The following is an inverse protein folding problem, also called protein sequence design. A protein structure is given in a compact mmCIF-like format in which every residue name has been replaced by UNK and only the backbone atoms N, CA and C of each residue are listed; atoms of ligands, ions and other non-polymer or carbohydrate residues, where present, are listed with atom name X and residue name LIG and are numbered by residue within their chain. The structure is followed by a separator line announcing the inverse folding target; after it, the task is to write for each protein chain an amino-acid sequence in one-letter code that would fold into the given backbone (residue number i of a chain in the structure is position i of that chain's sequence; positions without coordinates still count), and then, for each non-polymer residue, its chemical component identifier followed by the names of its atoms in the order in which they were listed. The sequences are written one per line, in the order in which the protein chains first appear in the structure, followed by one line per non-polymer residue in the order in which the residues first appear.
data_IF_275734917564
#
_entry.id   IF_275734917564
#
_cell.length_a   1.000
_cell.length_b   1.000
_cell.length_c   1.000
_cell.angle_alpha   90.00
_cell.angle_beta   90.00
_cell.angle_gamma   90.00
#
_symmetry.space_group_name_H-M   'P 1'
#
loop_
_entity.id
_entity.type
_entity.pdbx_description
1 polymer ?
#
# COMPACT_ATOMS: atom_id res chain seq x y z
N UNK A 1 14.93 32.60 -10.47
CA UNK A 1 13.83 31.16 -10.82
C UNK A 1 12.57 30.90 -10.39
N UNK A 2 11.92 30.93 -10.54
CA UNK A 2 10.50 30.90 -9.65
C UNK A 2 10.21 29.13 -9.28
N UNK A 3 9.84 28.88 -8.25
CA UNK A 3 9.52 27.71 -7.47
C UNK A 3 8.02 27.57 -8.05
N UNK A 4 7.61 26.87 -8.94
CA UNK A 4 5.74 26.71 -9.22
C UNK A 4 5.57 26.18 -8.03
N UNK A 5 4.59 26.99 -6.67
CA UNK A 5 4.13 26.57 -5.86
C UNK A 5 2.88 26.08 -5.89
N UNK A 6 2.72 25.09 -6.69
CA UNK A 6 1.52 24.35 -6.82
C UNK A 6 1.38 23.56 -5.90
N UNK A 7 -0.03 23.69 -5.23
CA UNK A 7 -0.17 22.91 -4.13
C UNK A 7 -0.55 21.00 -4.44
N UNK A 8 -0.18 20.26 -3.66
CA UNK A 8 -0.18 18.78 -3.84
C UNK A 8 -1.75 18.43 -4.46
N UNK A 9 -1.42 18.05 -5.98
CA UNK A 9 -2.87 17.32 -6.20
C UNK A 9 -3.31 16.12 -5.38
N UNK A 10 -4.42 16.27 -4.61
CA UNK A 10 -5.32 15.19 -3.47
C UNK A 10 -5.02 13.85 -4.61
N UNK A 11 -4.63 12.64 -4.16
CA UNK A 11 -4.55 11.35 -4.95
C UNK A 11 -5.44 10.91 -4.23
N UNK A 12 -6.25 9.92 -4.97
CA UNK A 12 -7.66 9.24 -4.26
C UNK A 12 -7.65 7.63 -5.20
N UNK A 13 -7.05 7.67 -6.12
CA UNK A 13 -7.34 6.50 -6.95
C UNK A 13 -6.09 6.55 -7.82
N UNK A 14 -6.12 4.70 -8.51
CA UNK A 14 -4.98 4.67 -9.35
C UNK A 14 -5.02 5.61 -10.47
N UNK A 15 -5.92 6.02 -10.86
CA UNK A 15 -5.95 6.85 -11.97
C UNK A 15 -5.00 7.92 -12.04
N UNK A 16 -5.60 8.52 -10.14
CA UNK A 16 -5.37 9.89 -10.47
C UNK A 16 -3.74 9.83 -10.27
N UNK A 17 -2.85 8.70 -9.79
CA UNK A 17 -1.33 8.29 -9.94
C UNK A 17 -0.48 8.52 -11.37
N UNK A 18 -1.89 7.50 -12.28
CA UNK A 18 -1.16 7.74 -13.84
C UNK A 18 -0.99 9.31 -14.31
N UNK A 19 -1.88 9.70 -13.85
CA UNK A 19 -1.73 11.37 -14.49
C UNK A 19 -0.79 12.18 -13.75
N UNK A 20 0.05 11.71 -12.45
CA UNK A 20 0.92 12.28 -11.99
C UNK A 20 2.34 12.39 -13.21
N UNK A 21 2.76 13.78 -13.18
CA UNK A 21 3.93 14.09 -13.34
C UNK A 21 4.83 13.75 -12.84
N UNK A 22 6.52 12.99 -13.86
CA UNK A 22 7.59 12.54 -12.94
C UNK A 22 8.43 13.60 -11.58
N UNK A 23 7.94 14.64 -11.75
CA UNK A 23 8.43 15.35 -10.56
C UNK A 23 7.26 15.78 -9.40
N UNK A 24 6.11 14.97 -9.61
CA UNK A 24 5.22 15.33 -8.42
C UNK A 24 5.24 13.99 -7.82
N UNK A 25 6.12 12.59 -8.64
CA UNK A 25 6.09 11.62 -7.83
C UNK A 25 7.58 11.79 -6.26
N UNK A 26 7.14 11.11 -5.46
CA UNK A 26 7.95 11.10 -4.47
C UNK A 26 9.14 10.15 -4.80
N UNK A 27 10.63 11.00 -4.68
CA UNK A 27 11.64 10.09 -5.01
C UNK A 27 12.04 9.34 -3.47
N UNK A 28 11.42 9.61 -2.47
CA UNK A 28 12.05 8.67 -1.11
C UNK A 28 13.64 9.02 -0.30
N UNK A 29 14.42 10.19 -1.57
CA UNK A 29 15.51 10.24 -1.31
C UNK A 29 16.19 9.55 -2.27
N UNK A 30 15.61 9.58 -3.67
CA UNK A 30 16.14 9.01 -4.75
C UNK A 30 16.39 7.43 -4.77
N UNK A 31 16.01 6.85 -3.65
CA UNK A 31 15.98 5.40 -3.73
C UNK A 31 15.37 4.98 -4.79
N UNK A 32 13.71 5.21 -4.80
CA UNK A 32 13.20 4.52 -5.86
C UNK A 32 13.22 5.19 -7.18
N UNK A 33 13.23 4.35 -8.15
CA UNK A 33 13.34 5.07 -9.38
C UNK A 33 11.60 5.79 -9.92
N UNK A 34 11.30 6.45 -10.84
CA UNK A 34 10.38 7.23 -10.95
C UNK A 34 9.17 6.10 -11.18
N UNK A 35 9.52 5.52 -12.10
CA UNK A 35 8.66 4.29 -12.39
C UNK A 35 8.30 3.07 -11.27
N UNK A 36 9.45 2.52 -10.38
CA UNK A 36 9.05 2.04 -8.71
C UNK A 36 8.16 2.75 -8.01
N UNK A 37 8.57 4.11 -8.12
CA UNK A 37 7.77 5.21 -6.65
C UNK A 37 6.36 5.47 -7.76
N UNK A 38 6.20 5.79 -8.92
CA UNK A 38 4.22 5.18 -9.14
C UNK A 38 3.85 4.24 -9.32
N UNK A 39 4.11 2.83 -9.07
CA UNK A 39 4.12 1.76 -8.63
C UNK A 39 3.59 1.67 -7.43
N UNK A 40 4.63 1.67 -6.59
CA UNK A 40 4.47 1.68 -5.41
C UNK A 40 3.12 2.51 -4.61
N UNK A 41 3.02 3.71 -5.15
CA UNK A 41 2.07 4.39 -5.01
C UNK A 41 0.30 4.09 -5.35
N UNK A 42 0.51 2.98 -6.26
CA UNK A 42 -0.48 2.83 -7.11
C UNK A 42 -1.06 1.86 -6.17
N UNK A 43 -0.19 0.95 -5.31
CA UNK A 43 -0.69 -0.56 -4.37
C UNK A 43 -1.33 0.28 -2.99
N UNK A 44 -0.65 1.55 -2.80
CA UNK A 44 -1.38 2.25 -1.74
C UNK A 44 -2.95 2.50 -2.39
N UNK A 45 -2.99 2.56 -3.18
CA UNK A 45 -5.00 2.74 -3.90
C UNK A 45 -5.66 1.44 -3.48
N UNK A 46 -4.93 0.64 -3.76
CA UNK A 46 -6.01 -0.82 -3.41
C UNK A 46 -6.19 -1.26 -2.09
N UNK A 47 -7.68 -0.73 -1.77
CA UNK A 47 -7.50 -1.19 -0.26
C UNK A 47 -7.80 -2.32 0.24
N UNK A 48 -7.69 -3.31 -0.52
CA UNK A 48 -8.11 -4.85 0.35
C UNK A 48 -6.54 -5.46 -0.25
N UNK A 49 -5.94 -5.54 -1.01
CA UNK A 49 -4.68 -6.13 -1.47
C UNK A 49 -3.50 -5.36 -0.88
N UNK A 50 -3.76 -4.27 -0.48
CA UNK A 50 -2.25 -3.06 -0.50
C UNK A 50 -1.19 -3.83 0.42
N UNK A 51 -1.59 -4.68 1.30
CA UNK A 51 -0.36 -5.06 2.15
C UNK A 51 0.29 -6.22 1.34
N UNK A 52 -0.27 -7.16 0.61
CA UNK A 52 0.65 -8.14 -0.18
C UNK A 52 1.08 -7.40 -1.26
N UNK A 53 0.64 -6.87 -2.01
CA UNK A 53 1.04 -5.70 -3.52
C UNK A 53 2.93 -4.90 -2.25
N UNK A 54 2.64 -4.35 -1.20
CA UNK A 54 3.82 -3.67 -0.94
C UNK A 54 4.38 -4.75 -0.23
N UNK A 55 4.32 -5.43 0.52
CA UNK A 55 5.18 -6.65 0.57
C UNK A 55 6.25 -7.32 -0.25
N UNK A 56 5.56 -7.56 -1.45
CA UNK A 56 5.78 -8.65 -2.53
C UNK A 56 6.58 -7.59 -3.50
N UNK A 57 6.53 -6.25 -3.23
CA UNK A 57 7.37 -5.17 -4.23
C UNK A 57 8.56 -5.27 -3.86
N UNK A 58 8.53 -5.42 -1.88
CA UNK A 58 10.21 -5.10 -1.48
C UNK A 58 11.26 -6.52 -1.33
N UNK A 59 10.01 -7.45 -1.36
CA UNK A 59 11.01 -8.99 -1.43
C UNK A 59 10.93 -9.66 -2.41
N UNK A 60 10.21 -9.90 -3.64
CA UNK A 60 9.99 -10.40 -4.73
C UNK A 60 10.40 -9.83 -6.13
N UNK A 61 10.80 -8.14 -5.95
CA UNK A 61 11.17 -7.24 -6.39
C UNK A 61 12.71 -7.32 -6.93
N UNK A 62 12.82 -5.85 -7.71
CA UNK A 62 14.46 -6.15 -7.76
C UNK A 62 15.43 -5.72 -6.65
N UNK A 63 16.27 -6.47 -6.08
CA UNK A 63 17.20 -6.31 -4.66
C UNK A 63 17.13 -4.84 -4.62
N UNK A 64 17.25 -3.99 -5.06
CA UNK A 64 17.77 -2.48 -4.85
C UNK A 64 16.53 -1.91 -4.65
N UNK A 65 15.31 -3.04 -4.51
CA UNK A 65 14.25 -1.88 -3.62
C UNK A 65 13.86 -2.89 -2.08
N UNK A 66 14.62 -3.64 -1.90
CA UNK A 66 15.21 -3.87 -0.41
C UNK A 66 15.93 -3.20 0.31
N UNK A 67 17.08 -2.72 -0.79
CA UNK A 67 18.22 -1.95 0.08
C UNK A 67 16.88 -0.12 0.05
N UNK A 68 16.53 0.09 -0.78
CA UNK A 68 15.18 1.01 -0.62
C UNK A 68 14.93 1.35 1.25
N UNK A 69 14.41 0.31 1.83
CA UNK A 69 13.91 -0.01 3.07
C UNK A 69 15.34 1.01 3.70
N UNK A 70 16.22 0.47 3.79
CA UNK A 70 17.05 1.57 5.02
C UNK A 70 16.52 3.34 5.13
N UNK A 71 15.65 3.59 4.12
CA UNK A 71 15.06 5.18 3.85
C UNK A 71 13.50 4.95 4.70
N UNK A 72 14.21 5.45 5.75
CA UNK A 72 12.98 5.69 7.14
C UNK A 72 11.68 5.95 6.52
N UNK A 73 11.43 6.93 5.59
CA UNK A 73 10.25 7.66 5.03
C UNK A 73 9.40 6.33 4.42
N UNK A 74 10.03 5.19 3.81
CA UNK A 74 9.21 3.86 3.21
C UNK A 74 9.24 2.99 4.54
N UNK A 75 9.60 2.89 5.53
CA UNK A 75 9.57 2.01 6.47
C UNK A 75 8.25 3.06 7.60
N UNK A 76 8.22 3.75 7.47
CA UNK A 76 7.06 4.87 8.23
C UNK A 76 5.79 4.55 7.57
N UNK A 77 5.69 4.35 6.18
CA UNK A 77 4.44 4.25 4.95
C UNK A 77 4.38 2.75 5.62
N UNK A 78 5.21 1.79 4.98
CA UNK A 78 4.90 -0.03 5.46
C UNK A 78 4.57 0.07 6.62
N UNK A 79 4.91 0.30 7.97
CA UNK A 79 4.25 0.33 9.52
C UNK A 79 2.98 1.09 9.50
N UNK A 80 2.58 1.92 8.41
CA UNK A 80 1.17 2.27 8.33
C UNK A 80 0.37 1.41 7.52
N UNK A 81 0.63 0.91 6.27
CA UNK A 81 -0.01 -0.16 5.55
C UNK A 81 -0.19 -1.39 6.29
N UNK A 82 0.42 -1.72 7.39
CA UNK A 82 0.04 -2.87 8.19
C UNK A 82 -0.51 -2.58 9.36
N UNK A 83 -0.40 -1.26 10.28
CA UNK A 83 -0.64 -1.50 11.22
C UNK A 83 -1.63 -0.45 11.09
N UNK A 84 -2.55 0.24 10.31
CA UNK A 84 -3.58 1.29 10.56
C UNK A 84 -4.87 0.56 10.46
N UNK A 85 -5.42 1.12 11.61
CA UNK A 85 -6.54 0.28 12.33
C UNK A 85 -7.96 0.29 11.05
N UNK A 86 -7.82 1.05 10.03
CA UNK A 86 -8.78 1.65 9.27
C UNK A 86 -10.42 1.24 9.70
N UNK A 87 -11.14 1.18 8.74
CA UNK A 87 -12.61 0.86 9.30
C UNK A 87 -12.78 -0.35 9.99
N UNK A 88 -13.63 -0.36 11.39
CA UNK A 88 -14.14 -1.08 11.99
C UNK A 88 -15.32 -1.55 12.14
N UNK A 89 -15.25 -3.09 11.92
CA UNK A 89 -16.70 -3.89 11.94
C UNK A 89 -16.59 -4.99 12.80
N UNK A 90 -18.32 -5.23 13.13
CA UNK A 90 -18.17 -6.47 14.13
C UNK A 90 -18.23 -7.97 13.22
N UNK A 91 -16.84 -8.60 13.81
CA UNK A 91 -16.76 -9.85 13.46
C UNK A 91 -17.64 -11.10 13.10
N UNK A 92 -18.93 -10.67 13.38
CA UNK A 92 -20.53 -11.60 13.01
C UNK A 92 -21.22 -10.57 11.83
N UNK A 93 -20.85 -9.28 11.59
CA UNK A 93 -21.25 -8.38 10.60
C UNK A 93 -21.35 -9.66 9.17
N UNK A 94 -22.66 -9.79 8.89
CA UNK A 94 -23.03 -10.17 7.40
C UNK A 94 -23.10 -9.05 6.37
N UNK A 95 -23.08 -9.02 5.03
CA UNK A 95 -23.73 -7.89 4.29
C UNK A 95 -23.39 -8.95 3.10
N UNK A 96 -24.68 -8.92 2.17
CA UNK A 96 -24.37 -9.61 0.91
C UNK A 96 -24.49 -8.64 0.29
N UNK A 97 -22.96 -8.72 -0.73
CA UNK A 97 -22.93 -7.98 -1.97
C UNK A 97 -23.69 -8.25 -3.22
N UNK A 98 -24.25 -6.93 -3.34
CA UNK A 98 -25.18 -7.41 -4.26
C UNK A 98 -24.58 -6.85 -6.18
N UNK A 99 -23.74 -6.04 -5.87
CA UNK A 99 -23.51 -5.56 -7.19
C UNK A 99 -21.79 -5.44 -7.22
N UNK A 100 -20.67 -5.42 -8.69
CA UNK A 100 -19.80 -5.87 -8.80
C UNK A 100 -19.05 -4.85 -10.18
N UNK A 101 -18.09 -3.87 -9.70
CA UNK A 101 -17.68 -2.99 -9.05
C UNK A 101 -18.86 -2.26 -8.16
N UNK A 102 -18.53 -1.98 -6.86
CA UNK A 102 -18.97 -0.86 -5.54
C UNK A 102 -18.57 0.08 -5.86
N UNK A 103 -19.45 0.89 -6.62
CA UNK A 103 -18.72 2.51 -7.36
C UNK A 103 -18.76 3.30 -5.66
N UNK A 104 -19.82 2.94 -5.21
CA UNK A 104 -19.68 4.07 -3.61
C UNK A 104 -18.67 3.68 -3.15
N UNK A 105 -17.59 4.52 -2.74
CA UNK A 105 -16.61 4.43 -1.99
C UNK A 105 -16.52 4.44 -0.31
N UNK A 106 -17.21 4.92 -0.13
CA UNK A 106 -18.11 5.01 1.38
C UNK A 106 -18.65 3.45 1.69
N UNK A 107 -19.63 2.82 0.63
CA UNK A 107 -19.71 1.41 0.85
C UNK A 107 -18.53 0.52 0.96
N UNK A 108 -17.98 1.07 -0.39
CA UNK A 108 -16.77 0.12 -0.37
C UNK A 108 -15.98 0.05 1.23
N UNK A 109 -15.41 0.59 1.64
CA UNK A 109 -14.67 1.05 2.57
C UNK A 109 -15.74 0.48 4.11
N UNK A 110 -16.46 0.55 4.04
CA UNK A 110 -17.86 -0.24 5.01
C UNK A 110 -17.20 -1.58 5.00
N UNK A 111 -18.13 -2.48 3.91
CA UNK A 111 -18.09 -3.31 3.57
C UNK A 111 -16.29 -4.04 3.41
N UNK A 112 -15.28 -3.29 3.73
CA UNK A 112 -14.03 -4.01 3.40
C UNK A 112 -13.27 -3.62 4.88
N UNK A 113 -14.06 -3.13 6.04
CA UNK A 113 -13.75 -2.37 7.39
C UNK A 113 -13.53 -3.89 7.92
N UNK A 114 -12.71 -4.38 9.30
CA UNK A 114 -12.18 -5.46 9.53
C UNK A 114 -12.44 -4.98 11.36
N UNK A 115 -12.71 -5.98 11.96
CA UNK A 115 -12.86 -5.91 13.40
C UNK A 115 -10.87 -5.69 14.26
N UNK A 116 -10.17 -6.13 13.38
CA UNK A 116 -8.93 -6.18 14.05
C UNK A 116 -7.76 -5.84 13.46
N UNK A 117 -8.68 -4.83 11.70
CA UNK A 117 -7.60 -4.22 11.57
C UNK A 117 -7.12 -4.89 9.43
N UNK A 118 -6.61 -4.68 9.23
CA UNK A 118 -6.27 -5.33 7.40
C UNK A 118 -5.65 -6.77 7.90
N UNK A 119 -4.71 -6.45 8.70
CA UNK A 119 -3.06 -7.18 8.59
C UNK A 119 -3.71 -8.48 9.38
N UNK A 120 -4.57 -8.30 10.46
CA UNK A 120 -5.35 -9.52 10.94
C UNK A 120 -6.40 -10.25 10.03
N UNK A 121 -7.00 -9.35 9.02
CA UNK A 121 -7.50 -9.97 7.93
C UNK A 121 -6.81 -10.60 7.15
N UNK A 122 -5.86 -10.09 6.79
CA UNK A 122 -4.96 -11.37 5.10
C UNK A 122 -4.39 -12.55 6.04
N UNK A 123 -3.70 -12.19 7.01
CA UNK A 123 -2.90 -13.36 7.98
C UNK A 123 -3.84 -14.62 8.13
N UNK A 124 -5.00 -14.29 8.27
CA UNK A 124 -6.23 -15.10 8.57
C UNK A 124 -6.96 -15.93 7.24
N UNK A 125 -7.15 -14.83 6.42
CA UNK A 125 -7.53 -15.47 5.08
C UNK A 125 -6.56 -15.75 4.00
N UNK A 126 -5.28 -15.23 3.78
CA UNK A 126 -4.36 -15.09 2.78
C UNK A 126 -3.20 -15.40 3.56
N UNK A 127 -2.57 -16.08 4.12
CA UNK A 127 -1.47 -15.41 4.57
C UNK A 127 -0.39 -15.55 3.85
N UNK A 128 -0.09 -16.36 3.26
CA UNK A 128 1.09 -17.14 2.17
C UNK A 128 1.93 -15.54 1.69
N UNK A 129 1.24 -15.10 0.67
CA UNK A 129 1.78 -13.82 0.47
C UNK A 129 2.95 -13.08 1.54
N UNK A 130 2.16 -12.84 2.89
CA UNK A 130 2.08 -11.96 3.87
C UNK A 130 3.41 -12.79 4.49
N UNK A 131 3.37 -13.72 5.00
CA UNK A 131 4.25 -14.48 5.39
C UNK A 131 5.67 -14.73 4.92
N UNK A 132 5.70 -15.08 3.42
CA UNK A 132 6.71 -15.51 3.11
C UNK A 132 7.39 -14.10 2.33
N UNK A 133 7.06 -12.80 2.10
CA UNK A 133 7.59 -11.74 1.88
C UNK A 133 8.32 -11.33 3.34
N UNK A 134 7.66 -11.28 4.49
CA UNK A 134 8.03 -11.16 5.67
C UNK A 134 9.12 -11.77 6.08
N UNK A 135 9.40 -13.11 5.88
CA UNK A 135 10.57 -14.56 5.99
C UNK A 135 11.72 -14.13 5.19
N UNK A 136 11.93 -13.25 4.00
CA UNK A 136 12.71 -12.95 2.70
C UNK A 136 13.17 -12.12 3.28
N UNK A 137 12.20 -10.96 3.57
CA UNK A 137 12.55 -9.35 4.16
C UNK A 137 13.97 -9.31 5.39
N UNK A 138 12.98 -9.97 6.00
CA UNK A 138 14.25 -10.55 7.58
C UNK A 138 14.89 -11.05 7.15
N UNK A 139 14.96 -12.26 5.81
CA UNK A 139 16.57 -13.17 5.92
C UNK A 139 17.43 -12.30 4.95
N UNK A 140 16.96 -11.53 4.49
CA UNK A 140 17.93 -10.44 3.44
C UNK A 140 18.24 -8.82 4.15
N UNK A 141 18.03 -9.13 5.37
CA UNK A 141 18.24 -7.54 6.33
C UNK A 141 19.35 -8.21 7.24
N UNK A 142 19.50 -9.66 7.40
CA UNK A 142 20.43 -10.21 8.12
C UNK A 142 21.49 -10.32 7.50
N UNK A 143 21.48 -10.32 6.31
CA UNK A 143 22.96 -10.65 5.50
C UNK A 143 23.55 -9.22 5.17
#
# INVERSE_FOLDING_TARGET
LSKSNKPPVPVNTEDDVLHLSPKELPTFGNVLSAADSEKFIQFLTAPYIRIPLVLDFFANGDPIRLTALRCKSLQSIIDAVMFEPGGWKPSDFTQTVTEIPIVDTTQLSILLATAKGALFNEIAKSPDVVTDCVVKILGRALD
#
